data_IF_058484333239
#
_entry.id   IF_058484333239
#
_cell.length_a   1.000
_cell.length_b   1.000
_cell.length_c   1.000
_cell.angle_alpha   90.00
_cell.angle_beta   90.00
_cell.angle_gamma   90.00
#
_symmetry.space_group_name_H-M   'P 1'
#
loop_
_entity.id
_entity.type
_entity.pdbx_description
1 polymer ?
#
# COMPACT_ATOMS: atom_id res chain seq x y z
N UNK A 1 -13.35 7.63 26.15
CA UNK A 1 -12.02 6.73 25.99
C UNK A 1 -11.80 6.87 25.16
N UNK A 2 -10.00 7.17 24.55
CA UNK A 2 -9.40 7.58 23.36
C UNK A 2 -9.25 6.34 22.66
N UNK A 3 -9.14 6.25 21.99
CA UNK A 3 -8.86 4.43 21.84
C UNK A 3 -7.76 4.39 20.44
N UNK A 4 -6.66 5.43 20.36
CA UNK A 4 -5.76 5.48 19.46
C UNK A 4 -4.41 5.14 20.74
N UNK A 5 -4.15 4.53 22.08
CA UNK A 5 -3.41 4.57 22.53
C UNK A 5 -3.07 2.51 22.67
N UNK A 6 -4.02 2.08 22.04
CA UNK A 6 -3.78 0.30 21.75
C UNK A 6 -2.83 0.65 21.02
N UNK A 7 -1.71 -0.27 21.43
CA UNK A 7 -0.78 -0.89 20.69
C UNK A 7 -0.77 -2.13 19.67
N UNK A 8 -1.20 -2.24 18.39
CA UNK A 8 -1.74 -3.10 17.84
C UNK A 8 -0.81 -4.44 17.61
N UNK A 9 0.53 -3.83 17.66
CA UNK A 9 1.74 -4.12 16.80
C UNK A 9 2.59 -5.41 17.94
N UNK A 10 1.95 -5.31 19.13
CA UNK A 10 2.91 -6.23 20.36
C UNK A 10 1.44 -7.05 21.13
N UNK A 11 0.74 -7.37 20.15
CA UNK A 11 -0.77 -8.42 20.73
C UNK A 11 0.05 -9.30 21.13
N UNK A 12 0.64 -10.22 22.36
CA UNK A 12 0.61 -11.44 22.70
C UNK A 12 -0.35 -12.45 23.00
N UNK A 13 -0.32 -13.31 21.67
CA UNK A 13 -1.04 -14.67 21.52
C UNK A 13 -0.59 -15.47 22.26
N UNK A 14 0.70 -15.85 22.77
CA UNK A 14 1.39 -16.81 23.18
C UNK A 14 -0.05 -17.23 24.62
N UNK A 15 0.00 -16.14 25.16
CA UNK A 15 -0.47 -16.54 26.35
C UNK A 15 -2.51 -16.92 26.52
N UNK A 16 -2.59 -17.39 25.03
CA UNK A 16 -4.19 -17.42 24.73
C UNK A 16 -4.47 -18.86 25.15
N UNK A 17 -4.55 -19.18 26.05
CA UNK A 17 -4.99 -20.90 26.66
C UNK A 17 -6.43 -21.27 26.25
N UNK A 18 -5.96 -22.23 25.52
CA UNK A 18 -6.71 -23.18 24.74
C UNK A 18 -8.08 -23.09 25.00
N UNK A 19 -8.06 -23.16 26.64
CA UNK A 19 -9.21 -23.35 27.44
C UNK A 19 -10.28 -22.56 27.36
N UNK A 20 -9.49 -21.05 27.31
CA UNK A 20 -10.24 -19.80 26.44
C UNK A 20 -11.14 -19.58 25.03
N UNK A 21 -10.39 -20.32 24.42
CA UNK A 21 -11.20 -20.80 23.10
C UNK A 21 -12.21 -22.05 23.38
N UNK A 22 -12.04 -23.03 23.86
CA UNK A 22 -12.91 -24.34 24.04
C UNK A 22 -13.92 -23.22 24.77
N UNK A 23 -14.20 -22.75 25.47
CA UNK A 23 -14.82 -22.14 26.43
C UNK A 23 -15.59 -21.32 25.60
N UNK A 24 -15.13 -20.25 24.72
CA UNK A 24 -15.47 -19.45 23.96
C UNK A 24 -16.98 -20.21 22.92
N UNK A 25 -15.87 -21.16 22.67
CA UNK A 25 -16.71 -21.93 21.49
C UNK A 25 -18.03 -22.85 21.80
N UNK A 26 -18.26 -23.32 22.90
CA UNK A 26 -18.94 -24.08 23.87
C UNK A 26 -20.53 -23.26 23.76
N UNK A 27 -19.78 -21.71 24.52
CA UNK A 27 -20.74 -20.60 24.58
C UNK A 27 -21.45 -20.04 23.14
N UNK A 28 -20.67 -20.10 22.29
CA UNK A 28 -21.25 -19.56 21.18
C UNK A 28 -22.08 -20.89 20.29
N UNK A 29 -21.85 -21.94 20.51
CA UNK A 29 -22.35 -23.21 19.80
C UNK A 29 -23.71 -23.23 21.12
N UNK A 30 -24.24 -23.02 22.18
CA UNK A 30 -25.36 -23.06 22.89
C UNK A 30 -26.27 -22.00 22.57
N UNK A 31 -25.87 -20.54 21.57
CA UNK A 31 -26.87 -19.69 20.93
C UNK A 31 -27.74 -19.76 19.94
N UNK A 32 -29.36 -19.54 20.65
CA UNK A 32 -29.94 -19.92 19.27
C UNK A 32 -29.25 -19.20 17.97
N UNK A 33 -30.21 -20.31 17.14
CA UNK A 33 -29.25 -20.13 15.57
C UNK A 33 -29.16 -18.59 15.26
N UNK A 34 -30.42 -17.75 15.25
CA UNK A 34 -30.80 -16.69 15.14
C UNK A 34 -29.41 -15.70 15.79
N UNK A 35 -29.14 -15.73 16.91
CA UNK A 35 -28.46 -15.08 17.68
C UNK A 35 -27.21 -15.03 17.40
N UNK A 36 -26.78 -16.59 17.10
CA UNK A 36 -25.57 -16.97 16.42
C UNK A 36 -25.04 -16.58 15.20
N UNK A 37 -26.04 -16.82 14.00
CA UNK A 37 -25.95 -16.08 12.81
C UNK A 37 -25.54 -14.29 13.20
N UNK A 38 -26.08 -13.62 13.36
CA UNK A 38 -26.35 -12.19 13.93
C UNK A 38 -24.54 -11.71 14.26
N UNK A 39 -24.40 -12.71 15.50
CA UNK A 39 -22.85 -12.58 15.48
C UNK A 39 -21.61 -12.64 14.44
N UNK A 40 -21.93 -13.76 13.94
CA UNK A 40 -21.11 -14.31 13.09
C UNK A 40 -20.77 -13.11 12.11
N UNK A 41 -22.33 -12.29 11.47
CA UNK A 41 -22.28 -11.30 10.62
C UNK A 41 -21.74 -10.07 11.18
N UNK A 42 -21.78 -9.72 12.05
CA UNK A 42 -21.10 -8.66 12.87
C UNK A 42 -19.86 -8.56 13.20
N UNK A 43 -19.02 -9.70 13.33
CA UNK A 43 -17.61 -10.06 14.00
C UNK A 43 -17.28 -10.15 11.78
N UNK A 44 -17.47 -11.02 11.22
CA UNK A 44 -17.57 -10.95 9.75
C UNK A 44 -17.14 -9.24 9.77
N UNK A 45 -18.60 -8.51 9.51
CA UNK A 45 -18.20 -6.91 8.95
C UNK A 45 -16.64 -6.11 9.60
N UNK A 46 -16.87 -6.61 11.27
CA UNK A 46 -15.93 -5.58 11.72
C UNK A 46 -14.12 -6.20 11.45
N UNK A 47 -14.36 -7.50 11.27
CA UNK A 47 -13.02 -8.18 10.49
C UNK A 47 -12.14 -7.75 9.37
N UNK A 48 -13.70 -7.49 8.62
CA UNK A 48 -13.78 -7.11 7.15
C UNK A 48 -13.28 -5.58 7.12
N UNK A 49 -13.84 -4.74 7.65
CA UNK A 49 -13.57 -3.44 7.72
C UNK A 49 -11.97 -3.59 8.24
N UNK A 50 -11.62 -4.07 9.08
CA UNK A 50 -10.00 -3.69 9.35
C UNK A 50 -8.96 -4.21 8.14
N UNK A 51 -9.49 -5.22 7.50
CA UNK A 51 -8.43 -5.50 7.09
C UNK A 51 -8.59 -4.57 5.77
N UNK A 52 -9.65 -4.14 4.87
CA UNK A 52 -9.99 -3.50 3.76
C UNK A 52 -9.26 -2.28 4.17
N UNK A 53 -9.19 -1.57 5.34
CA UNK A 53 -8.38 -0.21 6.01
C UNK A 53 -7.54 -0.53 5.64
N UNK A 54 -6.28 -1.72 5.95
CA UNK A 54 -4.88 -2.15 5.39
C UNK A 54 -4.85 -2.25 4.04
N UNK A 55 -5.62 -2.99 3.90
CA UNK A 55 -5.61 -3.00 1.59
C UNK A 55 -5.91 -1.25 1.14
N UNK A 56 -6.74 -0.39 1.64
CA UNK A 56 -6.68 0.91 0.69
C UNK A 56 -5.30 1.18 1.35
N UNK A 57 -4.67 1.47 2.61
CA UNK A 57 -3.62 2.14 3.18
C UNK A 57 -2.44 1.86 1.98
N UNK A 58 -2.31 -0.13 1.58
CA UNK A 58 -1.30 -0.86 0.61
C UNK A 58 -1.38 0.10 -0.62
N UNK A 59 -2.62 0.25 -1.38
CA UNK A 59 -2.80 0.40 -2.38
C UNK A 59 -2.32 2.23 -2.42
N UNK A 60 -2.93 3.25 -1.53
CA UNK A 60 -2.52 4.55 -1.63
C UNK A 60 -0.67 4.50 -1.87
N UNK A 61 -0.52 3.74 -0.88
CA UNK A 61 1.47 3.85 -0.87
C UNK A 61 1.64 3.73 -2.39
N UNK A 62 1.01 1.88 -3.21
CA UNK A 62 1.67 1.54 -4.40
C UNK A 62 1.22 2.98 -5.51
N UNK A 63 0.20 3.74 -5.27
CA UNK A 63 0.05 4.61 -6.39
C UNK A 63 0.76 5.46 -6.13
N UNK A 64 0.90 5.85 -4.96
CA UNK A 64 1.91 7.20 -4.61
C UNK A 64 3.92 6.95 -5.16
N UNK A 65 3.14 5.42 -5.15
CA UNK A 65 5.10 5.37 -5.66
C UNK A 65 4.98 5.09 -6.75
N UNK A 66 4.31 4.83 -7.90
CA UNK A 66 3.97 5.11 -8.97
C UNK A 66 4.46 6.75 -9.58
N UNK A 67 3.54 7.06 -9.08
CA UNK A 67 3.50 8.66 -9.44
C UNK A 67 5.16 9.04 -9.38
N UNK A 68 5.34 8.80 -8.08
CA UNK A 68 6.95 9.09 -8.19
C UNK A 68 7.89 8.66 -8.68
N UNK A 69 7.53 7.57 -9.06
CA UNK A 69 8.46 6.98 -10.11
C UNK A 69 8.55 7.65 -11.37
N UNK A 70 7.34 7.77 -12.04
CA UNK A 70 7.28 8.35 -12.95
C UNK A 70 7.78 9.81 -13.33
N UNK A 71 7.60 10.96 -12.48
CA UNK A 71 8.13 12.12 -11.62
C UNK A 71 9.37 11.74 -11.80
N UNK A 72 10.44 11.13 -10.96
CA UNK A 72 11.41 10.96 -11.14
C UNK A 72 12.41 10.26 -13.08
N UNK A 73 11.23 9.31 -13.60
CA UNK A 73 11.61 9.39 -14.57
C UNK A 73 11.58 10.43 -15.64
N UNK A 74 10.72 11.14 -15.54
CA UNK A 74 10.54 12.35 -16.21
C UNK A 74 11.32 13.63 -15.96
N UNK A 75 11.67 13.87 -14.70
CA UNK A 75 12.59 14.40 -14.31
C UNK A 75 13.86 14.36 -15.15
N UNK A 76 14.43 13.10 -15.22
CA UNK A 76 15.51 12.67 -15.75
C UNK A 76 15.45 12.27 -17.02
N UNK A 77 14.89 12.15 -17.86
CA UNK A 77 14.71 11.96 -19.15
C UNK A 77 14.72 13.42 -20.15
N UNK A 78 13.96 14.46 -19.51
CA UNK A 78 13.79 15.42 -20.31
C UNK A 78 14.93 16.37 -20.48
N UNK A 79 15.94 16.63 -19.57
CA UNK A 79 17.02 17.35 -19.94
C UNK A 79 18.15 16.46 -20.77
N UNK A 80 17.82 15.09 -20.66
CA UNK A 80 18.95 14.44 -21.62
C UNK A 80 18.78 14.72 -23.34
N UNK A 81 17.37 14.51 -23.21
CA UNK A 81 17.19 14.70 -25.31
C UNK A 81 17.54 15.98 -25.39
N UNK A 82 17.49 17.27 -24.63
CA UNK A 82 18.12 18.43 -25.03
C UNK A 82 19.63 19.09 -25.14
N UNK A 83 20.65 17.85 -24.23
CA UNK A 83 21.44 17.65 -24.74
C UNK A 83 22.11 17.22 -26.26
N UNK A 84 21.21 16.03 -26.37
CA UNK A 84 21.50 15.38 -27.50
C UNK A 84 21.33 16.36 -28.76
N UNK A 85 20.29 17.03 -28.52
CA UNK A 85 20.10 17.98 -29.59
C UNK A 85 20.78 19.04 -29.86
N UNK A 86 21.16 19.90 -28.83
CA UNK A 86 22.45 20.43 -28.73
C UNK A 86 23.46 20.18 -28.79
N UNK A 87 24.03 19.12 -28.37
CA UNK A 87 25.66 18.49 -28.73
C UNK A 87 25.60 18.43 -30.12
N UNK A 88 24.26 17.81 -30.76
CA UNK A 88 23.86 17.33 -32.51
C UNK A 88 24.22 18.79 -33.20
N UNK A 89 23.65 19.63 -32.85
CA UNK A 89 24.00 20.75 -33.60
C UNK A 89 25.60 21.37 -33.51
N UNK A 90 25.62 21.67 -32.24
CA UNK A 90 27.40 21.62 -32.38
C UNK A 90 28.35 21.28 -33.40
N UNK A 91 27.79 19.82 -33.56
CA UNK A 91 29.02 18.51 -34.48
C UNK A 91 27.99 19.15 -35.50
N UNK A 92 26.97 19.60 -35.99
CA UNK A 92 26.70 19.42 -36.95
C UNK A 92 27.19 20.86 -37.76
N UNK A 93 27.17 21.77 -37.43
CA UNK A 93 27.84 23.40 -37.24
C UNK A 93 29.30 22.99 -37.63
N UNK A 94 30.02 21.99 -37.04
CA UNK A 94 31.45 22.09 -36.45
C UNK A 94 31.87 21.40 -38.30
N UNK A 95 31.14 20.47 -38.70
CA UNK A 95 30.91 19.69 -40.19
C UNK A 95 31.27 20.47 -40.94
N UNK A 96 29.44 21.12 -40.82
CA UNK A 96 29.52 22.29 -42.14
C UNK A 96 30.68 23.21 -42.24
N UNK A 97 30.79 23.86 -41.09
CA UNK A 97 32.47 24.78 -41.02
C UNK A 97 33.60 23.91 -41.69
N UNK A 98 33.76 23.31 -41.55
CA UNK A 98 35.40 22.35 -41.92
C UNK A 98 35.00 21.81 -43.74
N UNK A 99 33.87 21.80 -44.16
CA UNK A 99 33.64 21.37 -45.27
C UNK A 99 33.52 22.95 -46.05
N UNK A 100 33.66 23.96 -46.14
CA UNK A 100 33.11 24.75 -46.64
C UNK A 100 34.94 25.83 -46.42
N UNK A 101 35.61 25.66 -46.30
CA UNK A 101 37.03 25.54 -46.26
C UNK A 101 37.91 24.94 -47.50
#
# INVERSE_FOLDING_TARGET
>A
MNMDSIDWTNIDLSNLDLSALDRLALWYGQLPGAVQTLLTVVVGVIVAAVVFRIVVSIIKGVLVSIVVAVLAFLLTTVPGNMLLNQAYDRVEQQISTSLNQ
#
